data_IF_129642860166
#
_entry.id   IF_129642860166
#
_cell.length_a   1.000
_cell.length_b   1.000
_cell.length_c   1.000
_cell.angle_alpha   90.00
_cell.angle_beta   90.00
_cell.angle_gamma   90.00
#
_symmetry.space_group_name_H-M   'P 1'
#
loop_
_entity.id
_entity.type
_entity.pdbx_description
1 polymer ?
#
# COMPACT_ATOMS: atom_id res chain seq x y z
N UNK A 1 -3.84 -0.98 -27.85
CA UNK A 1 -4.10 -0.44 -29.35
C UNK A 1 -2.94 -0.29 -30.40
N UNK A 2 -1.60 -0.71 -29.51
CA UNK A 2 -0.37 -0.65 -29.88
C UNK A 2 -0.04 -2.11 -30.20
N UNK A 3 -0.14 -3.04 -29.27
CA UNK A 3 0.03 -4.61 -28.90
C UNK A 3 -1.17 -4.90 -30.09
N UNK A 4 -2.26 -4.91 -30.11
CA UNK A 4 -2.88 -5.69 -30.71
C UNK A 4 -2.15 -5.41 -32.18
N UNK A 5 -2.11 -4.13 -32.68
CA UNK A 5 -1.59 -3.84 -33.97
C UNK A 5 -0.19 -4.28 -34.76
N UNK A 6 0.56 -4.77 -33.24
CA UNK A 6 1.93 -5.49 -33.79
C UNK A 6 1.68 -6.87 -33.36
N UNK A 7 0.46 -7.86 -32.85
CA UNK A 7 -0.40 -8.95 -32.48
C UNK A 7 -0.48 -9.23 -34.28
N UNK A 8 -1.11 -8.68 -34.81
CA UNK A 8 -1.51 -8.76 -35.89
C UNK A 8 -0.36 -8.46 -37.10
N UNK A 9 0.63 -7.91 -37.11
CA UNK A 9 1.26 -7.92 -37.99
C UNK A 9 2.29 -9.12 -37.71
N UNK A 10 2.06 -10.10 -36.69
CA UNK A 10 2.82 -11.23 -36.42
C UNK A 10 3.96 -11.35 -35.83
N UNK A 11 3.79 -10.18 -34.16
CA UNK A 11 4.69 -10.49 -33.48
C UNK A 11 4.60 -11.80 -32.40
N UNK A 12 5.41 -12.13 -32.06
CA UNK A 12 5.24 -13.35 -31.39
C UNK A 12 5.64 -13.24 -30.03
N UNK A 13 4.66 -13.36 -29.17
CA UNK A 13 4.72 -12.99 -27.35
C UNK A 13 5.51 -14.18 -26.97
N UNK A 14 5.83 -15.10 -27.21
CA UNK A 14 6.25 -16.84 -26.70
C UNK A 14 7.70 -16.11 -26.97
N UNK A 15 8.22 -15.34 -28.33
CA UNK A 15 9.46 -15.25 -28.68
C UNK A 15 9.92 -14.01 -27.97
N UNK A 16 9.54 -12.88 -27.82
CA UNK A 16 9.35 -12.03 -27.14
C UNK A 16 9.86 -11.68 -26.01
N UNK A 17 9.38 -13.05 -24.89
CA UNK A 17 9.25 -13.56 -23.39
C UNK A 17 10.37 -14.06 -23.27
N UNK A 18 11.23 -15.36 -24.19
CA UNK A 18 12.58 -16.24 -24.00
C UNK A 18 13.55 -14.57 -24.50
N UNK A 19 13.43 -13.36 -24.84
CA UNK A 19 14.16 -12.08 -24.93
C UNK A 19 14.43 -11.21 -23.82
N UNK A 20 12.94 -10.98 -23.58
CA UNK A 20 12.59 -10.36 -22.58
C UNK A 20 13.02 -10.93 -20.74
N UNK A 21 13.35 -12.18 -20.84
CA UNK A 21 14.69 -13.02 -19.96
C UNK A 21 16.15 -12.45 -19.51
N UNK A 22 15.82 -11.04 -19.42
CA UNK A 22 17.26 -10.87 -18.85
C UNK A 22 18.04 -11.69 -17.58
N UNK A 23 18.74 -12.54 -18.24
CA UNK A 23 20.01 -13.01 -17.35
C UNK A 23 20.47 -12.10 -17.31
N UNK A 24 21.10 -11.82 -15.80
CA UNK A 24 22.45 -10.57 -15.59
C UNK A 24 23.51 -11.23 -15.58
N UNK A 25 23.89 -10.22 -16.36
CA UNK A 25 25.70 -10.70 -16.95
C UNK A 25 26.12 -11.02 -15.22
N UNK A 26 27.54 -11.37 -15.81
CA UNK A 26 28.68 -11.61 -14.35
C UNK A 26 28.49 -10.48 -13.21
N UNK A 27 28.91 -9.36 -13.70
CA UNK A 27 28.81 -8.33 -13.38
C UNK A 27 27.80 -7.54 -12.92
N UNK A 28 26.34 -7.68 -13.33
CA UNK A 28 25.42 -7.49 -12.28
C UNK A 28 24.74 -8.38 -11.56
N UNK A 29 25.22 -9.62 -11.72
CA UNK A 29 25.09 -10.73 -10.63
C UNK A 29 26.20 -10.90 -9.33
N UNK A 30 27.24 -9.87 -9.74
CA UNK A 30 28.62 -9.48 -8.69
C UNK A 30 27.99 -8.36 -7.71
N UNK A 31 27.02 -7.52 -8.46
CA UNK A 31 26.34 -6.31 -7.74
C UNK A 31 25.46 -6.41 -6.76
N UNK A 32 24.46 -7.42 -7.52
CA UNK A 32 23.39 -8.16 -6.74
C UNK A 32 23.96 -8.76 -5.35
N UNK A 33 24.71 -9.53 -5.31
CA UNK A 33 25.02 -10.54 -4.64
C UNK A 33 26.11 -9.03 -3.30
N UNK A 34 27.02 -8.32 -3.73
CA UNK A 34 27.62 -7.43 -2.42
C UNK A 34 25.98 -5.94 -1.85
N UNK A 35 25.01 -5.88 -3.00
CA UNK A 35 24.06 -5.18 -2.16
C UNK A 35 23.15 -6.06 -1.33
N UNK A 36 22.79 -7.36 -1.32
CA UNK A 36 22.51 -8.38 -0.83
C UNK A 36 22.90 -8.27 0.49
N UNK A 37 24.64 -7.99 0.45
CA UNK A 37 25.50 -8.86 1.82
C UNK A 37 25.10 -7.19 2.27
N UNK A 38 25.28 -5.53 1.88
CA UNK A 38 25.00 -4.91 2.36
C UNK A 38 24.18 -3.71 2.28
N UNK A 39 22.77 -4.35 2.50
CA UNK A 39 21.60 -4.02 3.18
C UNK A 39 21.39 -3.73 4.43
N UNK A 40 20.98 -2.41 4.58
CA UNK A 40 20.02 -1.99 5.78
C UNK A 40 19.02 -1.93 6.35
N UNK A 41 18.27 -2.57 7.05
CA UNK A 41 16.64 -2.33 7.28
C UNK A 41 16.21 -1.12 8.11
N UNK A 42 15.47 -0.23 7.63
CA UNK A 42 14.87 1.27 8.54
C UNK A 42 13.42 1.11 8.51
N UNK A 43 12.76 1.14 10.03
CA UNK A 43 11.35 1.25 10.14
C UNK A 43 11.10 3.15 10.21
N UNK A 44 11.10 3.55 9.18
CA UNK A 44 10.04 5.41 9.44
C UNK A 44 9.09 5.35 9.34
N UNK A 45 8.37 5.81 10.42
CA UNK A 45 7.10 6.12 10.69
C UNK A 45 6.41 4.70 10.54
N UNK A 46 6.53 3.61 10.38
CA UNK A 46 5.99 2.54 10.54
C UNK A 46 6.46 1.63 9.01
N UNK A 47 7.16 2.76 8.19
CA UNK A 47 7.09 2.22 6.96
C UNK A 47 8.75 1.42 6.83
N UNK A 48 9.11 -0.01 6.24
CA UNK A 48 9.65 -0.75 6.01
C UNK A 48 10.81 -0.16 5.04
N UNK A 49 11.34 0.21 4.87
CA UNK A 49 12.73 0.82 3.84
C UNK A 49 14.03 0.25 4.13
N UNK A 50 14.42 -0.40 2.89
CA UNK A 50 15.73 -1.06 2.51
C UNK A 50 16.81 0.10 2.10
N UNK A 51 17.89 0.38 2.35
CA UNK A 51 19.09 1.04 1.91
C UNK A 51 20.03 0.09 1.71
N UNK A 52 20.31 -0.46 0.21
CA UNK A 52 21.38 -1.17 0.38
C UNK A 52 22.48 -0.15 -0.36
N UNK A 53 23.82 -0.60 0.01
CA UNK A 53 24.80 -0.03 -0.74
C UNK A 53 26.04 -1.19 -1.32
N UNK A 54 26.39 -0.13 -2.47
CA UNK A 54 27.78 -0.80 -3.04
C UNK A 54 29.19 -0.03 -3.71
N UNK A 55 30.03 -0.08 -3.17
CA UNK A 55 31.42 0.40 -3.96
C UNK A 55 31.95 -0.47 -5.19
N UNK A 56 31.88 0.04 -6.19
CA UNK A 56 32.39 -0.94 -7.29
C UNK A 56 33.60 0.64 -8.47
N UNK A 57 34.78 0.07 -8.65
CA UNK A 57 35.62 0.52 -9.58
C UNK A 57 34.98 1.11 -10.73
N UNK A 58 34.05 -0.13 -11.50
CA UNK A 58 33.44 -0.19 -12.54
C UNK A 58 31.92 0.44 -12.71
N UNK A 59 31.88 0.83 -13.70
CA UNK A 59 30.05 1.22 -14.03
C UNK A 59 29.53 0.03 -14.45
N UNK A 60 28.38 -0.70 -13.48
CA UNK A 60 27.45 -1.37 -14.25
C UNK A 60 26.16 -1.09 -14.58
N UNK A 61 25.80 -1.25 -16.18
CA UNK A 61 24.88 -0.90 -16.59
C UNK A 61 23.72 -1.63 -15.94
N UNK A 62 22.77 -1.14 -16.03
CA UNK A 62 21.01 -1.34 -15.36
C UNK A 62 20.68 -1.74 -14.30
N UNK A 63 21.92 -0.59 -12.94
CA UNK A 63 21.70 -0.74 -11.56
C UNK A 63 20.08 -0.94 -11.32
N UNK A 64 19.21 -0.09 -11.81
CA UNK A 64 17.61 -0.07 -11.84
C UNK A 64 16.87 -1.51 -12.09
N UNK A 65 17.20 -2.28 -13.03
CA UNK A 65 17.04 -3.66 -12.57
C UNK A 65 17.50 -4.90 -12.04
N UNK A 66 19.03 -4.44 -11.31
CA UNK A 66 19.43 -5.07 -10.11
C UNK A 66 18.42 -4.39 -9.00
N UNK A 67 18.19 -3.69 -9.04
CA UNK A 67 17.32 -2.84 -7.58
C UNK A 67 16.16 -3.37 -7.44
N UNK A 68 15.97 -3.49 -8.89
CA UNK A 68 14.70 -3.97 -8.67
C UNK A 68 14.35 -5.71 -8.59
N UNK A 69 15.16 -6.45 -9.07
CA UNK A 69 15.59 -7.51 -8.68
C UNK A 69 15.88 -7.82 -6.64
N UNK A 70 16.49 -6.75 -6.09
CA UNK A 70 16.56 -7.27 -4.80
C UNK A 70 15.12 -6.61 -4.27
N UNK A 71 14.35 -5.81 -4.72
CA UNK A 71 13.13 -5.27 -4.20
C UNK A 71 12.34 -6.89 -4.30
N UNK A 72 12.48 -7.18 -5.38
CA UNK A 72 11.61 -8.65 -5.43
C UNK A 72 11.33 -9.61 -4.28
N UNK A 73 13.08 -9.61 -3.76
CA UNK A 73 13.70 -10.56 -3.06
C UNK A 73 13.34 -10.38 -1.74
N UNK A 74 13.40 -8.74 -1.38
CA UNK A 74 12.92 -8.45 0.01
C UNK A 74 11.54 -8.00 0.46
N UNK A 75 11.09 -7.97 2.03
CA UNK A 75 9.97 -7.50 2.27
C UNK A 75 9.84 -6.22 2.58
N UNK A 76 9.69 -5.24 1.96
CA UNK A 76 9.78 -3.48 2.10
C UNK A 76 9.00 -2.89 1.36
N UNK A 77 8.64 -1.91 1.96
CA UNK A 77 7.73 -0.73 1.56
C UNK A 77 8.42 0.02 0.40
N UNK A 78 9.72 0.34 0.44
CA UNK A 78 10.68 0.83 -0.61
C UNK A 78 12.25 0.48 -0.53
N UNK A 79 12.95 0.69 -1.37
CA UNK A 79 14.22 0.41 -1.74
C UNK A 79 14.95 1.68 -1.99
N UNK A 80 15.89 1.64 -1.79
CA UNK A 80 17.27 2.76 -2.25
C UNK A 80 18.63 2.15 -2.49
N UNK A 81 18.89 2.13 -3.74
CA UNK A 81 20.63 1.58 -3.79
C UNK A 81 21.44 2.35 -3.87
N UNK A 82 22.42 2.28 -3.16
CA UNK A 82 23.51 3.75 -3.46
C UNK A 82 24.68 2.66 -3.94
N UNK A 83 25.41 3.12 -5.26
CA UNK A 83 26.30 2.76 -5.62
C UNK A 83 27.64 3.74 -5.89
N UNK A 84 28.30 3.60 -5.67
CA UNK A 84 29.51 4.69 -5.54
C UNK A 84 30.37 3.82 -7.24
N UNK A 85 30.05 4.49 -7.76
CA UNK A 85 30.99 4.21 -9.54
C UNK A 85 31.49 4.95 -10.26
N UNK A 86 33.10 4.61 -10.71
CA UNK A 86 33.59 5.81 -11.73
C UNK A 86 33.43 7.33 -10.95
N UNK A 87 34.05 6.98 -9.24
CA UNK A 87 33.65 8.54 -8.77
C UNK A 87 32.32 9.07 -8.27
N UNK A 88 31.41 8.76 -9.01
CA UNK A 88 29.78 8.99 -8.83
C UNK A 88 28.99 8.25 -8.16
N UNK A 89 28.36 8.22 -6.78
CA UNK A 89 27.44 8.01 -6.26
C UNK A 89 26.03 7.99 -7.14
N UNK A 90 25.69 6.58 -7.47
CA UNK A 90 24.19 6.81 -8.37
C UNK A 90 23.40 6.09 -6.91
N UNK A 91 22.21 6.21 -7.17
CA UNK A 91 21.05 6.56 -6.35
C UNK A 91 19.93 5.94 -7.14
N UNK A 92 19.10 4.73 -7.04
CA UNK A 92 17.97 4.30 -7.56
C UNK A 92 17.10 3.84 -6.76
N UNK A 93 15.70 4.66 -6.32
CA UNK A 93 14.82 4.23 -5.70
C UNK A 93 13.85 3.40 -6.22
N UNK A 94 13.13 2.86 -5.37
CA UNK A 94 11.92 1.94 -5.64
C UNK A 94 10.88 1.96 -4.91
N UNK A 95 9.57 2.00 -4.68
CA UNK A 95 8.64 1.98 -3.82
C UNK A 95 7.19 0.93 -4.09
N UNK A 96 6.81 0.49 -3.39
CA UNK A 96 5.19 -0.28 -3.59
C UNK A 96 4.19 0.34 -2.80
N UNK A 97 4.44 1.11 -2.15
CA UNK A 97 3.75 2.16 -1.24
C UNK A 97 3.56 3.43 -1.78
N UNK A 98 2.13 4.02 -1.65
CA UNK A 98 1.78 5.09 -1.90
C UNK A 98 2.24 6.13 -1.21
N UNK A 99 2.35 5.82 0.22
CA UNK A 99 2.84 7.37 1.01
C UNK A 99 4.41 7.65 0.80
N UNK A 100 5.41 6.80 0.05
CA UNK A 100 6.24 6.93 -0.07
C UNK A 100 6.75 7.18 -1.72
N UNK A 101 7.11 8.86 -1.62
CA UNK A 101 7.20 8.76 -3.41
C UNK A 101 8.91 9.46 -3.82
N UNK A 102 9.47 8.17 -4.10
CA UNK A 102 10.38 8.32 -4.53
C UNK A 102 11.54 9.73 -5.76
N UNK A 103 10.33 10.00 -6.50
CA UNK A 103 10.75 10.59 -7.26
C UNK A 103 10.94 12.32 -6.15
N UNK A 104 9.80 12.75 -5.38
CA UNK A 104 10.11 13.77 -4.38
C UNK A 104 11.55 13.94 -3.80
N UNK A 105 11.68 12.85 -3.31
CA UNK A 105 12.60 12.31 -2.11
C UNK A 105 13.95 12.67 -3.17
N UNK A 106 14.43 11.81 -4.17
CA UNK A 106 15.33 11.73 -5.12
C UNK A 106 15.46 13.10 -5.62
N UNK A 107 14.45 13.99 -6.06
CA UNK A 107 14.44 15.56 -6.91
C UNK A 107 15.23 16.25 -5.81
N UNK A 108 15.10 16.47 -4.47
CA UNK A 108 16.02 16.81 -3.40
C UNK A 108 17.47 16.84 -3.31
N UNK A 109 17.71 15.85 -4.11
CA UNK A 109 19.49 15.59 -4.33
C UNK A 109 19.59 15.36 -5.68
N UNK A 110 19.16 16.26 -6.13
CA UNK A 110 19.18 16.45 -7.77
C UNK A 110 18.55 15.39 -9.04
N UNK A 111 17.90 14.10 -8.63
CA UNK A 111 17.55 13.21 -9.48
C UNK A 111 15.90 13.70 -10.04
N UNK A 112 15.54 12.27 -10.05
CA UNK A 112 14.23 12.68 -11.00
C UNK A 112 13.59 11.30 -11.28
N UNK A 113 12.62 10.86 -11.94
CA UNK A 113 11.58 10.13 -12.18
C UNK A 113 10.45 9.89 -11.93
N UNK A 114 9.59 8.99 -11.70
CA UNK A 114 8.23 8.53 -11.14
C UNK A 114 7.92 8.60 -9.94
N UNK A 115 6.80 8.19 -9.49
CA UNK A 115 6.83 8.41 -8.02
C UNK A 115 6.59 6.94 -6.92
N UNK A 116 6.83 6.30 -8.04
CA UNK A 116 7.49 4.38 -7.74
C UNK A 116 9.03 4.28 -8.49
N UNK A 117 9.37 4.97 -8.74
CA UNK A 117 10.93 4.40 -9.46
C UNK A 117 11.79 5.65 -9.81
N UNK A 118 12.83 6.15 -9.34
CA UNK A 118 13.45 7.39 -9.33
C UNK A 118 15.11 7.10 -9.64
N UNK A 119 15.80 8.34 -9.99
CA UNK A 119 17.20 8.14 -9.89
C UNK A 119 17.77 9.03 -9.69
N UNK A 120 18.93 9.69 -8.97
CA UNK A 120 19.97 9.90 -9.27
C UNK A 120 21.38 10.15 -9.42
N UNK A 121 22.25 10.78 -9.49
CA UNK A 121 23.91 11.06 -9.90
C UNK A 121 24.18 12.04 -8.59
N UNK A 122 25.20 11.34 -7.64
CA UNK A 122 25.22 12.80 -7.40
C UNK A 122 27.01 12.44 -7.11
N UNK A 123 28.04 13.89 -6.80
CA UNK A 123 29.19 14.19 -7.12
C UNK A 123 30.17 14.69 -5.89
N UNK A 124 31.16 14.00 -5.26
CA UNK A 124 31.75 14.56 -4.71
C UNK A 124 31.26 14.29 -2.83
N UNK A 125 30.91 13.31 -3.13
CA UNK A 125 29.84 12.48 -1.68
C UNK A 125 30.42 11.52 -1.57
N UNK A 126 30.06 10.71 -0.07
CA UNK A 126 30.89 9.71 0.31
C UNK A 126 29.49 8.74 -0.22
N UNK A 127 29.63 7.12 -0.29
CA UNK A 127 28.17 6.25 -0.06
C UNK A 127 27.60 6.58 1.51
N UNK A 128 28.42 7.10 3.01
CA UNK A 128 27.67 7.05 3.81
C UNK A 128 27.18 8.41 3.74
N UNK A 129 27.47 9.13 3.46
CA UNK A 129 26.88 10.67 3.67
C UNK A 129 25.50 11.00 2.80
N UNK A 130 25.96 10.29 1.60
CA UNK A 130 24.10 10.27 0.85
C UNK A 130 23.13 9.37 1.65
N UNK A 131 23.54 7.83 1.91
CA UNK A 131 22.66 7.33 2.89
C UNK A 131 21.44 8.12 3.94
N UNK A 132 22.62 9.11 4.59
CA UNK A 132 22.61 10.01 5.83
C UNK A 132 21.60 11.32 5.23
N UNK A 133 21.83 11.64 4.44
CA UNK A 133 20.81 12.92 3.89
C UNK A 133 19.67 12.03 3.10
N UNK A 134 19.39 10.94 3.02
CA UNK A 134 18.48 10.18 2.38
C UNK A 134 17.43 9.65 3.71
N UNK A 135 18.40 9.08 4.88
CA UNK A 135 17.14 9.06 5.56
C UNK A 135 16.82 10.43 6.28
N UNK A 136 18.00 11.59 6.44
CA UNK A 136 16.90 12.72 6.66
C UNK A 136 16.03 13.07 5.87
N UNK A 137 16.30 13.37 4.82
CA UNK A 137 15.04 13.59 3.42
C UNK A 137 13.66 12.60 3.95
N UNK A 138 14.13 11.28 4.15
CA UNK A 138 12.89 10.72 4.47
C UNK A 138 11.79 10.38 5.65
N UNK A 139 12.73 10.95 6.73
CA UNK A 139 11.80 11.39 8.17
C UNK A 139 11.20 12.57 7.94
N UNK A 140 11.81 14.18 7.49
CA UNK A 140 10.71 14.89 6.88
C UNK A 140 9.75 14.58 5.88
N UNK A 141 10.35 14.46 4.93
CA UNK A 141 9.02 14.14 3.66
C UNK A 141 7.86 13.51 3.61
N UNK A 142 8.41 11.84 3.96
CA UNK A 142 7.39 10.81 4.28
C UNK A 142 6.38 11.04 4.82
N UNK A 143 5.29 11.30 4.41
CA UNK A 143 4.04 12.49 4.98
C UNK A 143 3.33 10.92 4.60
N UNK A 144 3.03 9.80 5.61
CA UNK A 144 2.04 8.36 6.11
C UNK A 144 0.96 9.17 6.02
N UNK A 145 0.26 8.79 4.60
CA UNK A 145 -1.33 9.82 5.10
C UNK A 145 -2.35 8.71 6.14
N UNK A 146 -2.92 9.44 6.68
CA UNK A 146 -4.11 8.73 7.36
C UNK A 146 -4.29 7.65 7.15
N UNK A 147 -4.05 6.68 8.07
CA UNK A 147 -4.84 5.05 7.82
C UNK A 147 -6.06 5.02 8.62
N UNK A 148 -6.86 4.22 8.20
CA UNK A 148 -8.05 3.72 8.86
C UNK A 148 -7.86 4.07 10.16
N UNK A 149 -6.68 3.76 11.17
CA UNK A 149 -6.79 3.50 12.62
C UNK A 149 -6.63 5.01 13.11
N UNK A 150 -5.92 5.66 12.27
CA UNK A 150 -6.04 7.49 12.85
C UNK A 150 -7.61 8.21 13.20
N UNK A 151 -8.27 7.62 12.32
CA UNK A 151 -9.69 8.46 12.30
C UNK A 151 -10.70 7.26 12.55
N UNK A 152 -10.88 6.20 12.55
CA UNK A 152 -11.34 5.26 12.97
C UNK A 152 -12.15 5.57 14.53
N UNK A 153 -13.29 5.34 14.41
CA UNK A 153 -14.41 4.91 15.78
C UNK A 153 -13.76 3.90 17.00
N UNK A 154 -13.04 3.73 18.04
CA UNK A 154 -13.38 3.07 18.96
C UNK A 154 -13.43 3.17 20.15
N UNK A 155 -14.58 2.49 21.21
CA UNK A 155 -14.66 1.24 20.37
C UNK A 155 -16.07 0.97 19.99
N UNK A 156 -16.04 0.54 18.86
CA UNK A 156 -17.80 0.42 17.65
C UNK A 156 -18.69 0.06 18.28
N UNK A 157 -19.83 0.71 18.60
CA UNK A 157 -21.29 0.43 18.92
C UNK A 157 -21.93 -0.65 17.46
N UNK A 158 -22.48 -2.38 18.64
CA UNK A 158 -22.89 -2.95 17.41
C UNK A 158 -23.93 -3.23 18.02
N UNK A 159 -24.48 -4.38 17.05
CA UNK A 159 -26.33 -4.87 17.38
C UNK A 159 -26.20 -5.81 17.06
N UNK A 160 -26.65 -7.13 18.10
CA UNK A 160 -26.54 -8.76 18.11
C UNK A 160 -27.99 -8.90 16.79
N UNK A 161 -27.09 -9.98 16.34
CA UNK A 161 -27.93 -10.79 15.01
C UNK A 161 -29.45 -10.58 15.46
N UNK A 162 -30.19 -11.38 16.83
CA UNK A 162 -31.03 -11.73 17.01
C UNK A 162 -32.12 -11.01 17.68
N UNK A 163 -31.46 -9.36 17.53
CA UNK A 163 -32.66 -8.54 18.31
C UNK A 163 -33.75 -8.30 17.27
N UNK A 164 -34.45 -7.39 17.77
CA UNK A 164 -35.61 -6.81 16.67
C UNK A 164 -35.32 -5.78 16.26
N UNK A 165 -36.20 -5.73 14.40
CA UNK A 165 -36.07 -4.15 14.41
C UNK A 165 -35.88 -2.86 14.69
N UNK A 166 -36.65 -3.07 15.97
CA UNK A 166 -37.58 -2.18 16.39
C UNK A 166 -36.32 -1.56 17.52
N UNK A 167 -35.63 -2.73 18.17
CA UNK A 167 -34.83 -2.57 19.33
C UNK A 167 -33.11 -2.26 18.24
N UNK A 168 -33.25 -2.62 17.48
CA UNK A 168 -31.66 -1.91 16.05
C UNK A 168 -32.09 -0.40 16.23
N UNK A 169 -33.37 0.07 15.65
CA UNK A 169 -34.21 1.34 15.92
C UNK A 169 -33.30 2.26 16.97
N UNK A 170 -33.91 1.96 18.09
CA UNK A 170 -33.68 2.28 19.05
C UNK A 170 -32.26 2.47 19.71
N UNK A 171 -31.10 1.39 19.41
CA UNK A 171 -29.84 1.49 19.72
C UNK A 171 -29.78 2.43 18.39
N UNK A 172 -30.02 3.15 17.58
CA UNK A 172 -29.30 3.43 15.94
C UNK A 172 -29.86 5.15 16.59
N UNK A 173 -30.74 5.16 17.04
CA UNK A 173 -31.37 6.69 17.88
C UNK A 173 -29.96 6.83 19.31
N UNK A 174 -30.31 5.99 20.18
CA UNK A 174 -29.47 6.26 20.84
C UNK A 174 -28.41 6.59 21.17
N UNK A 175 -27.59 5.78 20.11
CA UNK A 175 -25.73 6.19 19.85
C UNK A 175 -25.96 7.55 18.81
N UNK A 176 -26.97 7.96 17.84
CA UNK A 176 -26.59 8.87 16.89
C UNK A 176 -26.25 7.78 15.41
N UNK A 177 -26.11 6.72 15.47
CA UNK A 177 -26.04 6.21 14.35
C UNK A 177 -26.47 5.84 13.51
N UNK A 178 -26.82 5.73 11.73
CA UNK A 178 -27.30 5.72 11.27
C UNK A 178 -27.18 4.50 10.22
N UNK A 179 -26.37 3.39 11.02
CA UNK A 179 -26.03 2.65 10.81
C UNK A 179 -24.74 1.52 11.61
N UNK A 180 -25.11 0.34 11.75
CA UNK A 180 -24.31 -0.30 12.69
C UNK A 180 -23.17 -1.64 12.35
N UNK A 181 -22.73 -2.14 12.80
CA UNK A 181 -22.02 -3.27 12.46
C UNK A 181 -23.02 -4.60 13.06
N UNK A 182 -23.82 -5.60 13.08
CA UNK A 182 -24.30 -6.46 13.13
C UNK A 182 -22.88 -7.52 13.82
N UNK A 183 -23.43 -8.33 14.78
CA UNK A 183 -22.67 -9.29 15.28
C UNK A 183 -23.35 -10.81 15.76
N UNK A 184 -22.82 -11.43 15.70
CA UNK A 184 -22.85 -12.66 16.58
C UNK A 184 -21.66 -13.56 17.51
N UNK A 185 -22.08 -13.43 18.71
CA UNK A 185 -20.94 -13.69 19.89
C UNK A 185 -19.75 -12.67 19.89
N UNK A 186 -19.25 -12.54 18.76
CA UNK A 186 -18.12 -11.69 18.73
C UNK A 186 -17.70 -11.07 17.59
N UNK A 187 -18.13 -11.99 16.61
CA UNK A 187 -18.08 -11.82 15.09
C UNK A 187 -18.99 -10.85 14.48
N UNK A 188 -17.95 -10.02 13.99
CA UNK A 188 -18.85 -9.22 12.44
C UNK A 188 -19.24 -10.36 11.41
N UNK A 189 -20.92 -10.31 11.38
CA UNK A 189 -21.48 -10.98 10.42
C UNK A 189 -22.17 -9.92 9.24
N UNK A 190 -22.52 -8.39 9.28
CA UNK A 190 -22.94 -7.88 8.41
C UNK A 190 -23.36 -6.35 9.07
N UNK A 191 -24.15 -6.05 8.46
CA UNK A 191 -24.31 -4.30 8.85
C UNK A 191 -25.50 -4.09 8.72
N UNK A 192 -26.37 -3.14 9.11
CA UNK A 192 -27.43 -2.76 9.31
C UNK A 192 -27.49 -1.14 9.11
N UNK A 193 -28.53 -1.01 8.20
CA UNK A 193 -28.63 0.73 8.01
C UNK A 193 -29.88 0.94 9.14
N UNK A 194 -30.06 2.24 9.06
CA UNK A 194 -31.19 3.03 9.06
C UNK A 194 -32.22 2.62 8.20
N UNK A 195 -32.30 2.86 6.76
CA UNK A 195 -32.73 2.46 5.46
C UNK A 195 -33.40 1.15 5.83
N UNK A 196 -32.88 0.28 6.24
CA UNK A 196 -33.77 -1.24 6.70
C UNK A 196 -34.36 -1.04 7.48
N UNK A 197 -34.14 -0.41 8.61
CA UNK A 197 -35.19 -0.35 10.14
C UNK A 197 -36.18 0.40 9.71
N UNK A 198 -36.32 1.48 8.79
CA UNK A 198 -37.08 2.13 8.62
C UNK A 198 -38.15 1.74 7.73
N UNK A 199 -37.79 0.85 6.61
CA UNK A 199 -38.23 -0.50 5.46
C UNK A 199 -39.29 -0.84 6.14
N UNK A 200 -38.63 -2.47 7.37
CA UNK A 200 -39.11 -2.78 8.49
C UNK A 200 -40.15 -2.43 8.82
N UNK A 201 -39.90 -1.60 9.70
CA UNK A 201 -41.22 -0.42 9.84
C UNK A 201 -42.24 0.04 9.37
N UNK A 202 -42.38 0.55 7.79
CA UNK A 202 -43.57 0.12 7.25
C UNK A 202 -44.34 -1.28 6.62
N UNK A 203 -43.37 -2.12 7.00
CA UNK A 203 -43.79 -3.47 6.50
C UNK A 203 -44.12 -4.05 8.00
N UNK A 204 -44.42 -3.43 8.92
CA UNK A 204 -44.88 -3.66 10.22
C UNK A 204 -44.01 -5.27 10.67
N UNK A 205 -42.48 -5.20 10.13
CA UNK A 205 -41.75 -6.71 10.43
C UNK A 205 -40.97 -5.67 11.63
N UNK A 206 -41.25 -5.11 12.51
CA UNK A 206 -40.27 -4.31 13.78
C UNK A 206 -40.07 -5.71 14.52
N UNK A 207 -40.63 -6.44 14.88
CA UNK A 207 -40.48 -7.89 15.26
C UNK A 207 -39.39 -8.50 15.16
N UNK A 208 -39.37 -8.79 13.79
CA UNK A 208 -38.51 -9.35 13.10
C UNK A 208 -37.11 -9.41 13.39
N UNK A 209 -35.95 -10.02 13.12
CA UNK A 209 -34.50 -10.19 13.98
C UNK A 209 -33.86 -9.41 12.87
N UNK A 210 -33.00 -8.47 13.09
CA UNK A 210 -31.90 -8.12 12.31
C UNK A 210 -31.46 -9.02 11.30
N UNK A 211 -30.66 -10.17 11.58
CA UNK A 211 -30.29 -11.11 10.68
C UNK A 211 -31.05 -11.28 9.09
N UNK A 212 -32.21 -11.25 9.32
CA UNK A 212 -33.30 -11.08 8.22
C UNK A 212 -32.85 -10.24 7.27
N UNK A 213 -32.49 -8.85 8.22
CA UNK A 213 -32.60 -8.05 7.11
C UNK A 213 -31.24 -7.19 6.92
N UNK A 214 -30.15 -7.30 7.60
CA UNK A 214 -28.79 -6.86 7.94
C UNK A 214 -28.48 -7.32 6.10
N UNK A 215 -27.37 -6.86 5.79
CA UNK A 215 -26.63 -6.89 4.51
C UNK A 215 -25.17 -7.77 4.55
N UNK A 216 -25.03 -9.44 4.53
CA UNK A 216 -24.32 -10.06 5.08
C UNK A 216 -22.61 -10.24 4.50
N UNK A 217 -22.42 -9.70 2.84
CA UNK A 217 -21.59 -9.35 2.55
C UNK A 217 -21.01 -8.20 2.46
N UNK A 218 -19.87 -7.88 3.39
CA UNK A 218 -19.88 -6.60 3.35
C UNK A 218 -18.51 -6.18 3.62
N UNK A 219 -18.35 -4.99 2.30
CA UNK A 219 -16.93 -4.36 2.45
C UNK A 219 -16.49 -4.00 3.43
N UNK A 220 -15.42 -4.80 4.03
CA UNK A 220 -14.54 -4.15 5.40
C UNK A 220 -13.14 -4.11 4.94
N UNK A 221 -12.54 -3.32 5.73
CA UNK A 221 -11.29 -2.83 5.42
C UNK A 221 -10.07 -3.22 7.34
N UNK A 222 -9.16 -2.71 6.81
CA UNK A 222 -7.97 -3.20 8.08
C UNK A 222 -7.57 -1.62 8.92
N UNK A 223 -7.61 -1.94 10.17
CA UNK A 223 -6.98 -0.72 10.91
C UNK A 223 -5.53 0.20 10.08
N UNK A 224 -4.97 -0.54 9.27
CA UNK A 224 -3.88 -0.39 8.48
C UNK A 224 -4.00 0.17 7.04
N UNK A 225 -5.49 0.30 6.59
CA UNK A 225 -5.70 0.94 5.43
C UNK A 225 -5.64 2.18 5.09
N UNK A 226 -4.89 2.68 3.96
CA UNK A 226 -4.80 4.20 4.13
C UNK A 226 -5.97 4.92 3.78
N UNK A 227 -6.37 5.74 4.42
CA UNK A 227 -7.82 7.09 3.99
C UNK A 227 -7.75 7.23 2.21
N UNK A 228 -7.17 7.45 1.38
CA UNK A 228 -7.07 7.33 0.02
C UNK A 228 -7.70 6.34 -0.85
N UNK A 229 -7.42 4.98 0.37
CA UNK A 229 -8.20 3.74 -0.45
C UNK A 229 -9.80 3.51 0.23
N UNK A 230 -9.91 4.03 1.28
CA UNK A 230 -10.65 4.25 2.04
C UNK A 230 -12.16 5.52 1.27
N UNK A 231 -11.19 6.26 0.94
CA UNK A 231 -12.11 7.36 0.09
C UNK A 231 -12.47 6.67 -1.58
N UNK A 232 -11.55 5.95 -1.95
CA UNK A 232 -11.56 5.25 -3.29
C UNK A 232 -13.05 4.54 -3.29
N UNK A 233 -12.53 3.58 -2.30
CA UNK A 233 -14.12 2.67 -1.92
C UNK A 233 -15.24 3.40 -1.59
N UNK A 234 -15.31 3.91 -0.61
CA UNK A 234 -16.34 5.10 -0.76
C UNK A 234 -17.49 5.33 -1.66
N UNK A 235 -16.51 6.12 -2.56
CA UNK A 235 -17.14 6.92 -3.66
C UNK A 235 -17.58 5.82 -4.88
N UNK A 236 -16.52 4.65 -4.87
CA UNK A 236 -16.61 3.70 -6.31
C UNK A 236 -18.23 2.81 -5.66
N UNK A 237 -18.32 2.28 -4.70
CA UNK A 237 -19.21 1.91 -4.05
C UNK A 237 -20.65 2.27 -3.33
N UNK A 238 -20.53 3.76 -3.69
CA UNK A 238 -22.03 4.72 -3.07
C UNK A 238 -21.81 4.02 -1.11
N UNK A 239 -20.90 3.72 -0.73
CA UNK A 239 -20.46 3.79 0.93
C UNK A 239 -20.21 4.79 1.90
N UNK A 240 -21.63 5.26 2.87
CA UNK A 240 -21.41 6.20 3.41
C UNK A 240 -20.22 5.73 4.92
N UNK A 241 -20.50 4.49 4.97
CA UNK A 241 -19.21 3.93 6.01
C UNK A 241 -18.19 2.56 5.86
N UNK A 242 -17.26 2.43 6.21
CA UNK A 242 -16.80 1.19 5.88
C UNK A 242 -16.31 0.41 7.35
N UNK A 243 -16.85 -0.55 8.09
CA UNK A 243 -16.25 -1.12 9.18
C UNK A 243 -14.81 -2.00 9.01
N UNK A 244 -13.88 -1.12 10.27
CA UNK A 244 -12.68 -1.44 10.18
C UNK A 244 -12.93 -3.05 10.87
N UNK A 245 -12.24 -3.95 10.27
CA UNK A 245 -12.07 -5.42 10.71
C UNK A 245 -10.17 -5.99 11.32
N UNK A 246 -9.85 -6.04 12.32
CA UNK A 246 -8.86 -6.72 13.07
C UNK A 246 -9.19 -7.97 13.11
N UNK A 247 -8.61 -9.24 12.37
CA UNK A 247 -8.93 -10.79 13.04
C UNK A 247 -10.20 -11.50 13.17
N UNK A 248 -10.93 -10.62 12.43
CA UNK A 248 -12.24 -11.27 12.36
C UNK A 248 -13.43 -10.22 13.71
N UNK A 249 -12.65 -9.36 13.90
CA UNK A 249 -13.41 -8.49 15.04
C UNK A 249 -13.72 -6.77 14.58
#
# INVERSE_FOLDING_TARGET
>A
RVVACLLDKGANLAVITEFMGSTFTAEQRELLQILLNNTNHYDIKNLKIIIATSNTNEFVLGLDMVTYRLFEMEDSDAIFVISLMEGKVNVVGRSRNHAIKVNEILRKMGGGGHDKAASAIIRNKEVAEVSDDLIKIMEEDINVGLIAADIMSSPVKTVPAFVSMEEAGRLMLRYGHTGMPVVDESKMIGVISRRDVDKAKIHNLGHAPVKGFMTSDVQAITPLTPIVEIQRLMIAQDIGRLPVVEDGK
#
